data_IF_233002260621
#
_entry.id   IF_233002260621
#
_cell.length_a   1.000
_cell.length_b   1.000
_cell.length_c   1.000
_cell.angle_alpha   90.00
_cell.angle_beta   90.00
_cell.angle_gamma   90.00
#
_symmetry.space_group_name_H-M   'P 1'
#
loop_
_entity.id
_entity.type
_entity.pdbx_description
1 polymer ?
#
# COMPACT_ATOMS: atom_id res chain seq x y z
N UNK A 1 27.33 0.36 -23.10
CA UNK A 1 26.86 0.89 -22.17
C UNK A 1 25.88 0.39 -21.29
N UNK A 2 25.82 -0.62 -20.61
CA UNK A 2 24.26 -1.43 -19.96
C UNK A 2 24.12 -0.95 -19.29
N UNK A 3 22.78 -0.09 -19.54
CA UNK A 3 22.11 1.47 -18.35
C UNK A 3 21.70 0.45 -17.09
N UNK A 4 21.85 0.41 -16.12
CA UNK A 4 21.48 -0.23 -14.86
C UNK A 4 20.33 0.12 -14.14
N UNK A 5 18.94 0.49 -15.05
CA UNK A 5 18.23 1.05 -14.40
C UNK A 5 16.83 -0.73 -14.18
N UNK A 6 15.95 -0.67 -13.09
CA UNK A 6 15.49 -1.30 -12.99
C UNK A 6 14.57 -1.40 -14.11
N UNK A 7 14.12 -2.63 -15.09
CA UNK A 7 12.52 -2.64 -15.97
C UNK A 7 11.78 -2.29 -14.76
N UNK A 8 10.80 -1.41 -15.03
CA UNK A 8 9.69 -1.52 -14.31
C UNK A 8 8.69 -1.77 -15.44
N UNK A 9 8.26 -2.71 -14.65
CA UNK A 9 6.71 -3.15 -15.49
C UNK A 9 5.91 -2.45 -15.62
N UNK A 10 5.09 -1.99 -16.16
CA UNK A 10 3.67 -1.34 -15.91
C UNK A 10 2.83 -2.15 -15.53
N UNK A 11 2.49 -2.06 -14.43
CA UNK A 11 1.15 -3.02 -14.01
C UNK A 11 0.01 -2.03 -14.45
N UNK A 12 -0.87 -3.18 -14.90
CA UNK A 12 -2.13 -2.41 -15.50
C UNK A 12 -3.46 -2.71 -14.39
N UNK A 13 -3.09 -1.95 -13.05
CA UNK A 13 -4.51 -2.12 -12.01
C UNK A 13 -5.35 -1.16 -12.29
N UNK A 14 -6.50 -1.42 -12.64
CA UNK A 14 -7.55 -0.54 -12.79
C UNK A 14 -8.46 -0.49 -11.28
N UNK A 15 -8.41 0.34 -10.31
CA UNK A 15 -9.21 0.31 -8.96
C UNK A 15 -10.63 0.41 -9.39
N UNK A 16 -11.05 -1.11 -8.99
CA UNK A 16 -12.66 -0.98 -9.26
C UNK A 16 -13.48 -0.52 -8.40
N UNK A 17 -13.27 1.04 -8.46
CA UNK A 17 -14.51 1.63 -7.90
C UNK A 17 -14.80 1.83 -6.54
N UNK A 18 -15.24 2.58 -5.88
CA UNK A 18 -15.01 3.53 -3.93
C UNK A 18 -15.28 2.76 -3.47
N UNK A 19 -14.10 2.54 -2.77
CA UNK A 19 -13.81 1.12 -1.54
C UNK A 19 -14.74 1.15 -0.60
N UNK A 20 -15.94 0.20 -0.10
CA UNK A 20 -16.78 0.64 1.04
C UNK A 20 -16.05 -0.76 2.01
N UNK A 21 -15.55 -0.17 3.06
CA UNK A 21 -15.01 -1.07 3.73
C UNK A 21 -16.34 -1.51 5.20
N UNK A 22 -16.61 -2.57 5.50
CA UNK A 22 -17.78 -3.01 6.74
C UNK A 22 -17.05 -3.89 7.69
N UNK A 23 -16.58 -3.09 8.58
CA UNK A 23 -16.24 -3.70 9.70
C UNK A 23 -17.42 -4.34 10.31
N UNK A 24 -16.44 -5.75 10.52
CA UNK A 24 -17.31 -7.03 11.33
C UNK A 24 -17.23 -6.97 12.64
N UNK A 25 -18.15 -6.94 13.72
CA UNK A 25 -17.67 -6.74 15.13
C UNK A 25 -16.51 -7.92 15.59
N UNK A 26 -16.26 -8.65 14.92
CA UNK A 26 -15.37 -9.39 15.69
C UNK A 26 -13.72 -9.14 15.45
N UNK A 27 -13.54 -8.66 14.62
CA UNK A 27 -11.84 -8.10 14.99
C UNK A 27 -12.16 -6.17 14.67
N UNK A 28 -12.61 -5.32 15.34
CA UNK A 28 -12.95 -4.10 14.54
C UNK A 28 -12.37 -2.84 15.02
N UNK A 29 -11.16 -3.36 16.20
CA UNK A 29 -10.56 -2.27 16.82
C UNK A 29 -8.79 -2.28 16.18
N UNK A 30 -8.55 -3.27 15.46
CA UNK A 30 -7.33 -3.10 14.66
C UNK A 30 -7.48 -2.68 13.16
N UNK A 31 -8.25 -3.07 12.68
CA UNK A 31 -9.03 -2.62 11.35
C UNK A 31 -8.56 -0.87 11.34
N UNK A 32 -9.76 -0.09 12.63
CA UNK A 32 -10.05 1.01 12.46
C UNK A 32 -8.55 1.91 13.33
N UNK A 33 -7.91 0.97 13.80
CA UNK A 33 -7.11 1.88 14.34
C UNK A 33 -5.80 1.76 13.14
N UNK A 34 -5.53 0.88 12.79
CA UNK A 34 -4.34 0.89 11.68
C UNK A 34 -5.16 1.81 10.41
N UNK A 35 -6.24 2.23 10.18
CA UNK A 35 -6.74 3.14 9.29
C UNK A 35 -6.85 4.97 9.73
N UNK A 36 -6.83 4.60 11.08
CA UNK A 36 -7.08 6.14 11.76
C UNK A 36 -4.93 7.09 11.60
N UNK A 37 -4.25 5.67 11.18
CA UNK A 37 -2.99 6.56 11.26
C UNK A 37 -2.77 7.32 10.44
N UNK A 38 -2.58 8.82 10.13
CA UNK A 38 -1.69 9.27 9.11
C UNK A 38 -1.30 8.80 8.29
N UNK A 39 0.30 8.31 8.67
CA UNK A 39 0.75 7.29 7.24
C UNK A 39 0.09 6.74 6.76
N UNK A 40 -0.96 5.63 7.62
CA UNK A 40 -1.55 4.26 6.89
C UNK A 40 -3.03 5.29 5.64
N UNK A 41 -3.20 6.24 6.41
CA UNK A 41 -3.98 7.20 5.10
C UNK A 41 -2.89 7.68 3.81
N UNK A 42 -1.92 8.19 4.52
CA UNK A 42 -0.97 8.84 3.09
C UNK A 42 -0.51 7.68 2.39
N UNK A 43 -0.45 6.34 2.88
CA UNK A 43 -0.01 5.26 1.96
C UNK A 43 -1.05 4.77 0.97
N UNK A 44 -2.63 4.78 1.57
CA UNK A 44 -3.82 4.47 0.49
C UNK A 44 -4.00 5.47 -0.15
N UNK A 45 -3.52 6.88 -0.01
CA UNK A 45 -3.25 8.21 -1.10
C UNK A 45 -2.68 7.47 -1.82
N UNK A 46 -1.53 7.71 -1.95
CA UNK A 46 -0.56 7.02 -2.95
C UNK A 46 -0.66 5.69 -3.64
N UNK A 47 -1.34 5.00 -2.76
CA UNK A 47 -1.81 3.28 -3.60
C UNK A 47 -3.39 4.14 -4.92
N UNK A 48 -4.21 4.49 -4.61
CA UNK A 48 -5.02 5.38 -4.86
C UNK A 48 -4.74 5.82 -6.41
N UNK A 49 -3.54 5.93 -6.60
CA UNK A 49 -3.01 6.67 -8.32
C UNK A 49 -2.39 5.38 -9.05
N UNK A 50 -1.67 4.39 -8.24
CA UNK A 50 -1.14 3.48 -8.84
C UNK A 50 -0.56 2.77 -8.12
N UNK A 51 -0.48 1.34 -8.25
CA UNK A 51 0.41 0.09 -7.43
C UNK A 51 2.12 0.84 -7.47
N UNK A 52 2.85 0.89 -6.34
CA UNK A 52 4.29 1.42 -5.84
C UNK A 52 5.05 0.37 -5.29
N UNK A 53 6.37 -0.24 -4.94
CA UNK A 53 7.02 -0.83 -4.59
C UNK A 53 6.36 0.07 -2.87
N UNK A 54 7.20 -0.75 -2.09
CA UNK A 54 7.33 0.07 -0.45
C UNK A 54 8.15 0.95 -0.36
N UNK A 55 9.39 1.03 -1.20
CA UNK A 55 9.96 2.21 -1.30
C UNK A 55 9.55 3.28 -1.78
N UNK A 56 8.80 3.79 -3.09
CA UNK A 56 8.12 4.85 -3.64
C UNK A 56 6.91 5.13 -2.97
N UNK A 57 6.42 4.18 -2.29
CA UNK A 57 5.47 4.60 -1.13
C UNK A 57 5.59 5.14 0.05
N UNK A 58 7.16 4.84 0.70
CA UNK A 58 7.45 5.09 1.81
C UNK A 58 8.29 7.28 1.25
N UNK A 59 8.62 7.34 0.11
CA UNK A 59 8.82 8.71 -0.24
C UNK A 59 7.18 9.16 -0.50
N UNK A 60 7.02 8.82 -0.97
CA UNK A 60 5.67 9.48 -1.49
C UNK A 60 4.59 9.46 0.11
N UNK A 61 4.63 8.66 1.10
CA UNK A 61 4.39 8.97 2.21
C UNK A 61 5.17 9.62 3.15
N UNK A 62 6.07 10.46 2.91
CA UNK A 62 7.04 11.18 3.87
C UNK A 62 7.71 10.31 5.16
N UNK A 63 7.39 8.78 4.99
CA UNK A 63 8.22 7.87 5.91
C UNK A 63 9.73 7.19 5.78
N UNK A 64 9.99 6.17 6.37
CA UNK A 64 10.98 5.03 6.37
C UNK A 64 9.95 4.04 5.73
N UNK A 65 10.91 3.24 4.93
CA UNK A 65 10.76 1.92 4.18
C UNK A 65 10.14 0.76 5.06
N UNK A 66 10.77 0.79 6.38
CA UNK A 66 10.46 -0.19 7.33
C UNK A 66 8.77 0.13 8.21
N UNK A 67 8.16 1.38 7.95
CA UNK A 67 7.67 1.93 8.40
C UNK A 67 6.11 1.76 7.38
N UNK A 68 6.37 2.01 6.35
CA UNK A 68 5.69 1.88 5.08
C UNK A 68 5.38 0.19 5.08
N UNK A 69 6.70 -0.95 4.88
CA UNK A 69 6.12 -2.03 5.32
C UNK A 69 5.42 -2.39 5.97
N UNK A 70 5.19 -1.58 7.60
CA UNK A 70 4.77 -2.11 8.78
C UNK A 70 2.90 -2.02 8.45
N UNK A 71 2.90 -0.42 8.13
CA UNK A 71 1.35 -0.32 7.43
C UNK A 71 1.42 -1.22 6.34
N UNK A 72 2.03 -1.72 5.58
CA UNK A 72 1.22 -2.38 3.96
C UNK A 72 0.93 -3.55 4.64
N UNK A 73 1.73 -4.29 5.37
CA UNK A 73 1.22 -5.51 6.36
C UNK A 73 0.14 -5.26 7.23
N UNK A 74 0.02 -4.69 8.03
CA UNK A 74 -1.43 -4.19 8.81
C UNK A 74 -2.83 -4.10 7.51
N UNK A 75 -2.27 -2.89 6.57
CA UNK A 75 -3.58 -2.93 5.62
C UNK A 75 -3.78 -4.40 4.96
N UNK A 76 -2.74 -5.12 4.94
CA UNK A 76 -3.02 -6.51 4.06
C UNK A 76 -3.88 -7.28 5.07
N UNK A 77 -3.36 -7.22 6.06
CA UNK A 77 -4.38 -7.96 7.07
C UNK A 77 -5.91 -8.18 7.14
N UNK A 78 -5.85 -6.28 7.05
CA UNK A 78 -7.11 -5.99 7.20
C UNK A 78 -7.57 -5.90 5.80
N UNK A 79 -7.73 -6.68 4.73
CA UNK A 79 -7.74 -6.79 3.49
C UNK A 79 -8.22 -5.88 2.38
N UNK A 80 -7.59 -4.62 2.73
CA UNK A 80 -7.53 -3.38 2.51
C UNK A 80 -6.54 -2.86 1.13
N UNK A 81 -5.80 -3.57 1.12
CA UNK A 81 -4.37 -3.38 -0.08
C UNK A 81 -3.79 -5.12 -0.32
N UNK A 82 -3.85 -5.17 -1.65
CA UNK A 82 -3.23 -6.98 -1.85
C UNK A 82 -1.76 -6.48 -2.71
N UNK A 83 -0.92 -7.35 -2.60
CA UNK A 83 -0.31 -7.37 -3.17
C UNK A 83 -0.35 -8.01 -4.52
N UNK A 84 -0.04 -6.98 -5.62
CA UNK A 84 0.09 -7.47 -7.28
C UNK A 84 1.03 -7.88 -7.94
N UNK A 85 2.13 -7.64 -7.56
CA UNK A 85 3.38 -7.99 -7.94
C UNK A 85 4.26 -8.17 -7.07
N UNK A 86 5.46 -8.83 -7.41
CA UNK A 86 7.12 -8.71 -6.69
C UNK A 86 7.98 -8.23 -7.55
N UNK A 87 8.09 -6.97 -7.51
CA UNK A 87 9.56 -6.36 -7.98
C UNK A 87 10.49 -6.84 -7.12
N UNK A 88 11.70 -7.62 -8.32
CA UNK A 88 12.94 -7.85 -7.59
C UNK A 88 13.84 -6.89 -8.48
N UNK A 89 14.72 -5.70 -7.51
CA UNK A 89 15.89 -4.95 -8.14
C UNK A 89 17.07 -5.45 -8.66
#
# INVERSE_FOLDING_TARGET
MPTAFPYHTPVDHTPRGRLSVVVSNEQPTDVLQTVSSETAQQILAALDDNPAPASDIAEAADTSVQNARYHLEHLCEADLVETVDTWYS
#
